data_IF_381748923083
#
_entry.id   IF_381748923083
#
_cell.length_a   1.000
_cell.length_b   1.000
_cell.length_c   1.000
_cell.angle_alpha   90.00
_cell.angle_beta   90.00
_cell.angle_gamma   90.00
#
_symmetry.space_group_name_H-M   'P 1'
#
loop_
_entity.id
_entity.type
_entity.pdbx_description
1 polymer ?
#
# COMPACT_ATOMS: atom_id res chain seq x y z
N UNK A 1 36.64 22.88 12.06
CA UNK A 1 36.17 22.43 10.94
C UNK A 1 34.48 22.85 10.55
N UNK A 2 33.94 23.59 9.41
CA UNK A 2 32.80 24.45 9.41
C UNK A 2 32.20 23.22 8.72
N UNK A 3 31.06 23.08 9.02
CA UNK A 3 30.41 22.23 8.46
C UNK A 3 29.62 22.55 7.21
N UNK A 4 29.62 22.43 6.07
CA UNK A 4 29.21 22.56 4.98
C UNK A 4 27.90 22.25 4.37
N UNK A 5 27.07 21.71 5.79
CA UNK A 5 25.53 21.56 5.52
C UNK A 5 24.90 22.31 6.87
N UNK A 6 23.75 23.13 6.66
CA UNK A 6 23.32 23.55 7.80
C UNK A 6 22.72 23.01 9.04
N UNK A 7 23.20 23.00 9.84
CA UNK A 7 22.64 21.90 11.10
C UNK A 7 21.35 21.75 11.46
N UNK A 8 20.48 20.69 11.12
CA UNK A 8 19.35 20.42 11.87
C UNK A 8 19.11 20.67 13.17
N UNK A 9 17.67 21.34 13.98
CA UNK A 9 17.54 21.08 15.54
C UNK A 9 16.65 20.06 15.47
N UNK A 10 17.08 19.13 16.86
CA UNK A 10 16.22 18.16 17.19
C UNK A 10 15.87 17.89 18.48
N UNK A 11 14.64 17.28 19.05
CA UNK A 11 14.34 17.58 20.30
C UNK A 11 15.59 17.11 21.03
N UNK A 12 14.99 16.50 22.55
CA UNK A 12 15.96 15.49 23.00
C UNK A 12 15.85 13.78 22.89
N UNK A 13 14.49 13.61 22.40
CA UNK A 13 14.13 12.75 21.59
C UNK A 13 14.93 12.01 20.23
N UNK A 14 15.72 13.16 19.82
CA UNK A 14 16.27 12.74 18.25
C UNK A 14 15.30 12.98 17.15
N UNK A 15 14.25 13.80 17.42
CA UNK A 15 13.46 13.92 16.48
C UNK A 15 13.57 15.55 15.38
N UNK A 16 13.57 15.82 14.25
CA UNK A 16 13.97 16.71 13.33
C UNK A 16 12.87 17.48 14.19
N UNK A 17 13.18 19.16 14.68
CA UNK A 17 12.30 20.16 14.35
C UNK A 17 12.37 20.72 13.20
N UNK A 18 10.57 20.61 12.98
CA UNK A 18 10.29 21.40 11.86
C UNK A 18 9.79 23.30 11.88
N UNK A 19 10.05 23.56 10.58
CA UNK A 19 9.65 24.99 10.61
C UNK A 19 8.38 25.32 10.31
N UNK A 20 8.00 26.79 10.59
CA UNK A 20 6.63 27.01 10.44
C UNK A 20 5.96 26.40 8.81
N UNK A 21 4.82 25.64 8.89
CA UNK A 21 4.14 25.03 7.95
C UNK A 21 5.00 24.04 7.29
N UNK A 22 5.95 23.58 7.59
CA UNK A 22 7.05 22.34 7.24
C UNK A 22 6.60 21.09 7.60
N UNK A 23 6.45 20.08 6.62
CA UNK A 23 5.82 18.84 6.62
C UNK A 23 6.76 17.68 6.03
N UNK A 24 6.63 16.79 6.73
CA UNK A 24 7.44 15.49 6.12
C UNK A 24 6.48 14.66 4.88
N UNK A 25 7.16 14.61 3.93
CA UNK A 25 6.81 13.98 2.61
C UNK A 25 6.80 12.61 2.51
N UNK A 26 8.48 12.19 2.94
CA UNK A 26 9.07 11.04 2.47
C UNK A 26 10.15 10.62 3.89
N UNK A 27 10.65 9.36 3.99
CA UNK A 27 11.84 8.92 4.85
C UNK A 27 12.29 7.91 4.51
N UNK A 28 13.69 7.86 3.89
CA UNK A 28 14.45 6.57 4.02
C UNK A 28 15.70 6.13 5.06
N UNK A 29 16.13 5.24 5.29
CA UNK A 29 17.05 4.98 5.91
C UNK A 29 17.90 4.31 5.41
N UNK A 30 19.56 4.64 6.01
CA UNK A 30 20.74 3.93 6.06
C UNK A 30 21.12 4.27 4.51
N UNK A 31 21.33 6.12 4.83
CA UNK A 31 21.92 7.22 3.24
C UNK A 31 22.81 7.00 4.50
N UNK A 32 24.08 7.15 3.17
CA UNK A 32 25.11 7.61 2.73
C UNK A 32 25.29 9.09 1.79
N UNK A 33 25.69 10.40 2.60
CA UNK A 33 26.12 11.07 1.47
C UNK A 33 27.34 11.09 1.04
N UNK A 34 27.95 11.01 -0.55
CA UNK A 34 28.85 10.90 -1.16
C UNK A 34 29.28 12.05 -2.11
N UNK A 35 30.36 12.83 -1.77
CA UNK A 35 30.38 14.14 -2.44
C UNK A 35 31.00 13.46 -4.35
N UNK A 36 30.62 13.93 -5.07
CA UNK A 36 31.69 13.52 -6.21
C UNK A 36 32.77 14.39 -6.63
N UNK A 37 33.09 15.66 -5.97
CA UNK A 37 34.22 16.31 -5.79
C UNK A 37 34.83 16.13 -4.74
N UNK A 38 36.49 16.15 -4.71
CA UNK A 38 37.51 15.83 -3.37
C UNK A 38 37.67 17.10 -2.16
N UNK A 39 36.08 17.93 -2.26
CA UNK A 39 36.06 18.94 -0.97
C UNK A 39 35.57 18.17 0.54
N UNK A 40 36.57 18.49 1.30
CA UNK A 40 36.69 18.02 3.04
C UNK A 40 35.27 17.73 3.41
N UNK A 41 34.47 16.59 3.01
CA UNK A 41 33.25 16.85 3.63
C UNK A 41 34.09 15.66 5.21
N UNK A 42 32.59 15.80 6.21
CA UNK A 42 32.75 14.66 7.24
C UNK A 42 31.45 13.32 6.53
N UNK A 43 32.07 12.29 6.44
CA UNK A 43 31.21 11.66 5.80
C UNK A 43 29.67 11.08 6.50
N UNK A 44 28.81 11.62 5.88
CA UNK A 44 27.27 11.52 6.48
C UNK A 44 26.88 10.14 6.25
N UNK A 45 27.26 8.83 6.91
CA UNK A 45 27.11 7.70 6.58
C UNK A 45 26.00 7.08 7.60
N UNK A 46 25.21 6.13 7.24
CA UNK A 46 24.07 4.83 7.84
C UNK A 46 22.92 5.85 8.33
N UNK A 47 22.68 6.78 7.84
CA UNK A 47 21.86 8.10 8.25
C UNK A 47 20.36 7.60 8.14
N UNK A 48 19.49 8.44 8.92
CA UNK A 48 18.23 8.53 8.54
C UNK A 48 18.08 10.12 7.38
N UNK A 49 17.69 9.90 5.97
CA UNK A 49 17.09 11.15 5.44
C UNK A 49 16.06 10.72 5.45
N UNK A 50 15.07 12.37 5.82
CA UNK A 50 13.75 13.14 5.82
C UNK A 50 14.13 14.08 4.49
N UNK A 51 12.70 14.06 3.77
CA UNK A 51 12.28 14.72 2.84
C UNK A 51 11.03 15.85 3.70
N UNK A 52 11.63 16.75 3.65
CA UNK A 52 10.23 17.63 4.22
C UNK A 52 10.01 18.45 2.59
N UNK A 53 8.94 18.85 2.71
CA UNK A 53 8.02 20.31 1.86
C UNK A 53 9.64 21.36 1.69
N UNK A 54 10.38 21.39 2.69
CA UNK A 54 11.39 22.68 2.71
C UNK A 54 12.50 22.36 2.87
N UNK A 55 13.11 20.98 2.92
CA UNK A 55 14.80 20.77 3.05
C UNK A 55 14.41 19.36 3.28
N UNK A 56 15.71 18.78 2.94
CA UNK A 56 16.32 17.66 3.38
C UNK A 56 17.10 17.52 4.55
N UNK A 57 16.61 16.50 5.52
CA UNK A 57 16.98 16.45 6.94
C UNK A 57 17.94 15.13 6.73
N UNK A 58 19.33 15.40 7.35
CA UNK A 58 19.67 14.29 7.54
C UNK A 58 20.03 13.49 9.03
N UNK A 59 19.27 12.82 9.76
CA UNK A 59 20.15 12.27 11.46
C UNK A 59 20.78 10.98 10.84
N UNK A 60 21.93 11.28 12.05
CA UNK A 60 23.10 10.32 12.67
C UNK A 60 21.71 8.93 12.90
N UNK A 61 22.40 7.79 12.30
CA UNK A 61 21.74 6.69 13.72
C UNK A 61 22.06 7.11 14.87
N UNK A 62 21.58 6.12 15.51
CA UNK A 62 21.91 5.81 17.23
C UNK A 62 23.31 4.76 17.43
N UNK A 63 23.72 4.23 15.97
CA UNK A 63 24.65 2.85 16.21
C UNK A 63 25.88 4.00 15.36
N UNK A 64 25.82 5.03 15.27
CA UNK A 64 27.63 5.95 14.56
C UNK A 64 28.15 5.98 15.79
N UNK A 65 29.63 5.78 15.38
CA UNK A 65 30.75 5.89 16.36
C UNK A 65 31.63 7.21 16.50
N UNK A 66 30.42 8.37 15.82
CA UNK A 66 31.47 9.50 15.71
C UNK A 66 30.05 10.59 16.56
N UNK A 67 30.56 11.78 17.22
CA UNK A 67 29.14 12.87 17.20
C UNK A 67 28.58 13.29 15.79
N UNK A 68 28.19 12.92 15.06
CA UNK A 68 28.06 13.45 13.62
C UNK A 68 26.42 14.22 13.76
N UNK A 69 26.48 15.85 13.53
CA UNK A 69 25.09 16.87 14.25
C UNK A 69 24.20 16.40 12.81
N UNK A 70 23.15 16.28 13.83
CA UNK A 70 21.25 16.15 12.30
C UNK A 70 21.94 17.58 11.54
N UNK A 71 21.62 17.33 10.06
CA UNK A 71 21.99 18.47 8.56
C UNK A 71 21.15 18.31 7.96
N UNK A 72 20.88 19.60 7.61
CA UNK A 72 19.61 20.18 6.62
C UNK A 72 20.23 20.88 5.08
N UNK A 73 19.06 20.24 4.37
CA UNK A 73 19.70 20.68 2.95
C UNK A 73 18.27 21.44 2.43
N UNK A 74 18.38 22.49 2.02
CA UNK A 74 17.59 23.86 2.03
C UNK A 74 17.04 23.01 0.42
N UNK A 75 15.90 22.80 0.57
CA UNK A 75 15.09 22.36 -1.53
C UNK A 75 15.46 23.80 -2.44
N UNK A 76 15.53 24.78 -1.78
CA UNK A 76 15.68 26.36 -2.47
C UNK A 76 17.08 26.71 -2.33
N UNK A 77 17.86 25.38 -2.42
CA UNK A 77 19.44 25.48 -2.33
C UNK A 77 19.87 24.50 -3.84
N UNK A 78 19.20 23.21 -4.14
CA UNK A 78 18.65 22.66 -4.63
C UNK A 78 18.69 23.13 -6.42
N UNK A 79 19.73 23.01 -6.96
CA UNK A 79 19.38 23.55 -8.83
C UNK A 79 19.11 22.91 -9.96
N UNK A 80 19.52 21.69 -9.38
CA UNK A 80 19.15 20.19 -10.54
C UNK A 80 19.09 18.89 -9.47
N UNK A 81 18.04 18.26 -10.00
CA UNK A 81 17.93 16.68 -9.31
C UNK A 81 17.84 15.58 -10.52
N UNK A 82 18.85 15.08 -10.64
CA UNK A 82 19.44 14.31 -11.72
C UNK A 82 18.50 13.05 -11.90
N UNK A 83 17.97 12.39 -13.25
CA UNK A 83 17.23 11.49 -13.64
C UNK A 83 18.34 10.30 -13.42
N UNK A 84 17.68 9.27 -12.87
CA UNK A 84 18.76 8.14 -12.68
C UNK A 84 18.49 7.05 -14.10
N UNK A 85 19.15 7.41 -15.10
CA UNK A 85 19.25 6.33 -16.44
C UNK A 85 18.96 4.91 -15.74
N UNK A 86 18.38 4.15 -15.84
CA UNK A 86 18.04 2.65 -15.39
C UNK A 86 19.15 1.86 -16.50
N UNK A 87 20.33 1.68 -15.77
CA UNK A 87 21.15 0.55 -16.90
C UNK A 87 21.49 -0.10 -16.39
N UNK A 88 22.11 -1.38 -17.01
CA UNK A 88 21.95 -2.73 -16.32
C UNK A 88 23.15 -3.25 -15.22
N UNK A 89 24.01 -2.02 -14.96
CA UNK A 89 24.92 -2.31 -14.45
C UNK A 89 24.17 -1.78 -12.68
N UNK A 90 22.96 -0.81 -12.64
CA UNK A 90 22.26 -0.06 -11.08
C UNK A 90 22.12 -1.67 -10.89
N UNK A 91 21.58 -3.05 -11.08
CA UNK A 91 21.00 -3.98 -10.32
C UNK A 91 22.09 -4.73 -9.42
N UNK A 92 23.54 -4.28 -9.46
CA UNK A 92 24.62 -5.12 -8.26
C UNK A 92 25.30 -3.50 -7.69
N UNK A 93 24.30 -2.21 -7.79
CA UNK A 93 25.23 -1.53 -6.84
C UNK A 93 23.81 -0.66 -6.08
N UNK A 94 23.48 -0.54 -4.51
CA UNK A 94 22.89 0.63 -4.26
C UNK A 94 22.79 1.61 -4.88
N UNK A 95 20.90 1.82 -4.46
CA UNK A 95 20.51 2.82 -5.49
C UNK A 95 21.32 4.38 -5.42
N UNK A 96 21.47 5.29 -6.26
CA UNK A 96 21.65 6.48 -5.86
C UNK A 96 20.64 7.17 -6.16
N UNK A 97 20.52 8.72 -5.48
CA UNK A 97 20.42 10.11 -6.21
C UNK A 97 21.02 10.68 -6.08
N UNK A 98 21.21 11.63 -7.07
CA UNK A 98 22.40 12.54 -7.39
C UNK A 98 21.25 14.02 -7.91
N UNK A 99 21.99 14.73 -6.73
CA UNK A 99 21.50 16.26 -7.39
C UNK A 99 22.42 17.91 -7.09
N UNK A 100 22.29 18.47 -7.72
CA UNK A 100 23.60 19.66 -7.49
C UNK A 100 22.57 20.75 -6.42
N UNK A 101 23.96 21.16 -5.17
CA UNK A 101 23.54 22.32 -4.35
C UNK A 101 24.31 23.33 -4.76
N UNK A 102 23.76 24.31 -4.51
CA UNK A 102 24.30 25.95 -4.74
C UNK A 102 24.94 25.77 -3.10
N UNK A 103 26.34 26.60 -3.73
CA UNK A 103 27.06 26.56 -2.38
C UNK A 103 27.58 28.28 -2.68
N UNK A 104 27.15 28.52 -1.32
CA UNK A 104 28.54 30.08 -0.97
C UNK A 104 29.61 30.05 -1.34
N UNK A 105 30.06 31.97 -1.32
CA UNK A 105 31.35 31.48 -1.49
C UNK A 105 32.23 31.21 -0.52
N UNK A 106 31.51 31.33 0.56
CA UNK A 106 32.07 30.66 2.00
C UNK A 106 32.24 29.03 2.08
N UNK A 107 31.97 28.19 0.86
CA UNK A 107 31.86 26.75 0.99
C UNK A 107 30.11 25.83 1.98
N UNK A 108 29.75 26.64 1.83
CA UNK A 108 28.76 26.09 2.75
C UNK A 108 27.27 26.08 1.83
N UNK A 109 26.34 25.12 1.53
CA UNK A 109 25.02 25.52 1.40
C UNK A 109 24.11 26.33 1.67
N UNK A 110 23.82 27.10 0.17
CA UNK A 110 23.09 28.76 0.25
C UNK A 110 21.84 28.34 0.99
N UNK A 111 21.31 29.31 1.59
CA UNK A 111 20.60 29.51 2.64
C UNK A 111 19.64 30.87 2.22
N UNK A 112 18.54 30.71 1.74
CA UNK A 112 17.82 31.92 1.25
C UNK A 112 17.25 33.04 2.74
N UNK A 113 17.13 31.99 3.76
CA UNK A 113 16.95 32.18 4.76
C UNK A 113 17.44 33.10 5.84
N UNK A 114 18.28 32.85 5.42
CA UNK A 114 20.05 33.68 6.01
C UNK A 114 20.19 35.14 5.92
N UNK A 115 19.15 35.96 5.30
CA UNK A 115 19.17 37.38 5.41
C UNK A 115 20.47 37.78 4.87
N UNK A 116 21.30 37.33 4.44
CA UNK A 116 22.92 37.48 3.27
C UNK A 116 22.35 38.29 2.33
N UNK A 117 22.30 39.68 1.59
CA UNK A 117 22.14 39.83 0.80
C UNK A 117 23.69 39.74 -0.50
N UNK A 118 23.46 38.73 -1.00
CA UNK A 118 24.50 38.51 -1.63
C UNK A 118 24.04 39.75 -3.22
N UNK A 119 24.48 40.21 -3.53
CA UNK A 119 24.78 41.01 -5.04
C UNK A 119 25.23 40.01 -6.05
N UNK A 120 24.01 39.93 -6.68
CA UNK A 120 24.38 39.34 -8.21
C UNK A 120 25.55 39.46 -8.83
N UNK A 121 26.75 39.38 -8.65
CA UNK A 121 27.93 39.53 -9.08
C UNK A 121 29.44 38.46 -8.79
N UNK A 122 29.16 37.53 -8.19
CA UNK A 122 29.96 36.53 -7.87
C UNK A 122 29.32 35.29 -8.07
N UNK A 123 30.26 34.31 -8.66
CA UNK A 123 29.59 33.26 -9.29
C UNK A 123 29.38 32.48 -8.88
N UNK A 124 28.12 31.70 -8.57
CA UNK A 124 27.20 30.61 -8.25
C UNK A 124 27.97 29.57 -8.51
N UNK A 125 28.94 29.01 -6.94
CA UNK A 125 29.03 27.87 -7.55
C UNK A 125 28.89 26.43 -6.72
N UNK A 126 28.74 25.47 -7.71
CA UNK A 126 27.26 24.41 -7.71
C UNK A 126 27.92 22.88 -7.08
N UNK A 127 28.05 22.15 -6.45
CA UNK A 127 28.50 20.79 -5.87
C UNK A 127 27.07 19.67 -6.39
N UNK A 128 28.23 18.46 -6.50
CA UNK A 128 26.89 17.60 -7.01
C UNK A 128 27.20 16.90 -5.82
N UNK A 129 25.85 16.51 -5.20
CA UNK A 129 25.78 15.77 -3.82
C UNK A 129 24.78 14.19 -4.29
N UNK A 130 25.55 12.90 -3.59
CA UNK A 130 25.26 12.07 -4.01
C UNK A 130 24.71 11.02 -2.50
N UNK A 131 23.22 10.88 -2.65
CA UNK A 131 22.92 10.12 -1.98
C UNK A 131 23.13 8.71 -2.03
N UNK A 132 23.53 7.73 -1.30
CA UNK A 132 23.70 6.17 -1.96
C UNK A 132 22.36 5.65 -0.47
N UNK A 133 21.99 4.99 -1.03
CA UNK A 133 20.93 4.07 -0.65
C UNK A 133 20.92 3.01 0.23
N UNK A 134 21.41 2.31 1.27
CA UNK A 134 22.09 1.25 1.73
C UNK A 134 21.09 0.43 2.59
N UNK A 135 20.24 1.12 2.84
CA UNK A 135 19.20 0.69 3.39
C UNK A 135 17.92 0.35 3.47
N UNK A 136 16.70 -0.48 3.60
CA UNK A 136 15.48 -0.40 3.26
C UNK A 136 14.65 0.18 3.03
N UNK A 137 14.08 0.59 1.62
CA UNK A 137 13.29 1.84 1.35
C UNK A 137 13.00 1.52 -0.10
N UNK A 138 12.01 2.75 -0.69
CA UNK A 138 10.89 2.97 -1.98
C UNK A 138 12.45 4.05 -2.58
N UNK A 139 13.03 3.80 -2.85
CA UNK A 139 14.09 4.57 -3.55
C UNK A 139 13.45 5.44 -4.80
N UNK A 140 12.69 4.73 -5.62
CA UNK A 140 11.51 5.15 -6.88
C UNK A 140 10.53 6.18 -6.29
N UNK A 141 9.91 5.83 -5.20
CA UNK A 141 9.16 6.73 -4.38
C UNK A 141 9.61 7.57 -4.00
N UNK A 142 10.81 8.03 -3.94
CA UNK A 142 11.37 8.80 -2.61
C UNK A 142 11.73 10.21 -3.76
N UNK A 143 12.22 9.16 -5.19
CA UNK A 143 12.70 10.18 -5.90
C UNK A 143 11.72 11.22 -6.74
N UNK A 144 10.26 10.36 -6.59
CA UNK A 144 9.13 11.23 -6.98
C UNK A 144 8.83 12.15 -6.39
N UNK A 145 8.54 12.06 -5.13
CA UNK A 145 8.42 13.02 -4.03
C UNK A 145 9.29 14.04 -3.56
N UNK A 146 9.87 13.54 -3.63
CA UNK A 146 11.48 14.28 -3.61
C UNK A 146 11.49 15.49 -4.81
N UNK A 147 11.14 15.05 -6.34
CA UNK A 147 10.94 15.80 -7.68
C UNK A 147 10.00 16.21 -7.46
N UNK A 148 8.20 16.00 -6.74
CA UNK A 148 7.43 16.84 -6.78
C UNK A 148 7.64 18.23 -5.54
N UNK A 149 7.90 17.94 -4.65
CA UNK A 149 8.29 18.74 -3.32
C UNK A 149 8.97 19.86 -3.70
N UNK A 150 10.02 19.39 -4.18
CA UNK A 150 11.41 20.71 -4.75
C UNK A 150 10.57 21.53 -6.05
N UNK A 151 9.66 20.53 -7.04
CA UNK A 151 8.75 22.25 -7.88
C UNK A 151 7.97 22.14 -7.18
N UNK A 152 7.22 22.35 -6.43
CA UNK A 152 6.08 23.03 -5.58
C UNK A 152 6.53 23.90 -4.91
N UNK A 153 7.91 24.14 -4.58
CA UNK A 153 8.75 25.00 -4.03
C UNK A 153 7.68 26.22 -2.47
N UNK A 154 7.40 25.00 -2.37
CA UNK A 154 6.20 25.79 -0.44
C UNK A 154 7.21 26.53 0.36
N UNK A 155 8.89 26.51 0.22
CA UNK A 155 9.19 27.68 0.85
C UNK A 155 9.35 28.99 0.56
N UNK A 156 8.45 29.15 -1.07
CA UNK A 156 8.58 30.83 -1.43
C UNK A 156 6.83 31.35 -0.91
N UNK A 157 6.64 30.47 -0.40
CA UNK A 157 5.11 30.88 0.04
C UNK A 157 5.06 31.59 1.49
N UNK A 158 5.86 32.48 1.67
CA UNK A 158 5.71 33.18 2.86
C UNK A 158 6.00 35.01 2.87
N UNK A 159 4.84 35.12 2.19
CA UNK A 159 4.67 37.02 2.51
C UNK A 159 3.02 37.06 1.55
N UNK A 160 2.02 36.75 2.42
CA UNK A 160 0.70 37.51 2.62
C UNK A 160 -0.08 37.30 3.35
N UNK A 161 -0.24 37.79 4.72
CA UNK A 161 -0.69 37.61 5.36
C UNK A 161 -1.67 39.13 5.79
N UNK A 162 -2.63 39.10 5.10
CA UNK A 162 -4.12 40.39 5.42
C UNK A 162 -5.39 39.91 5.43
N UNK A 163 -5.87 39.70 6.55
CA UNK A 163 -6.97 39.26 6.79
C UNK A 163 -8.55 39.81 6.00
N UNK A 164 -9.56 38.97 5.92
CA UNK A 164 -11.10 38.82 5.76
C UNK A 164 -11.53 38.36 5.50
N UNK A 165 -13.05 38.17 6.43
CA UNK A 165 -13.92 36.68 6.36
C UNK A 165 -14.88 37.27 5.66
N UNK A 166 -15.39 36.03 5.16
CA UNK A 166 -17.06 36.44 4.45
C UNK A 166 -17.13 36.26 3.67
N UNK A 167 -18.29 34.84 3.69
CA UNK A 167 -19.10 34.13 2.68
C UNK A 167 -19.76 35.20 1.83
N UNK A 168 -20.47 35.15 1.05
CA UNK A 168 -21.90 35.71 0.15
C UNK A 168 -21.49 36.88 -0.63
N UNK A 169 -22.30 36.86 -1.90
CA UNK A 169 -23.24 37.55 -2.52
C UNK A 169 -23.12 38.48 -3.73
N UNK A 170 -23.07 39.11 -4.70
CA UNK A 170 -23.60 39.67 -4.81
C UNK A 170 -22.34 40.71 -6.66
N UNK A 171 -23.61 40.65 -7.29
CA UNK A 171 -23.44 40.99 -8.70
C UNK A 171 -23.64 42.42 -8.26
N UNK A 172 -22.92 43.43 -9.24
CA UNK A 172 -23.30 44.85 -10.32
C UNK A 172 -22.23 45.87 -10.60
N UNK A 173 -22.07 46.14 -11.46
CA UNK A 173 -21.99 47.21 -12.42
C UNK A 173 -21.43 48.15 -11.64
N UNK A 174 -20.24 49.10 -11.94
CA UNK A 174 -19.95 50.46 -11.47
C UNK A 174 -19.40 51.28 -12.39
N UNK A 175 -19.09 51.43 -13.69
CA UNK A 175 -18.65 52.36 -14.30
C UNK A 175 -17.80 53.69 -13.69
N UNK A 176 -16.64 53.78 -13.73
CA UNK A 176 -15.91 55.49 -13.09
C UNK A 176 -14.68 55.70 -14.09
N UNK A 177 -14.88 56.51 -14.94
CA UNK A 177 -13.92 57.16 -15.75
C UNK A 177 -13.12 58.02 -14.54
N UNK A 178 -11.50 58.25 -15.20
CA UNK A 178 -11.13 59.34 -14.39
C UNK A 178 -9.70 59.67 -15.12
N UNK A 179 -9.61 60.13 -15.91
CA UNK A 179 -8.57 60.82 -16.83
C UNK A 179 -7.56 61.52 -15.78
N UNK A 180 -5.92 61.16 -16.26
CA UNK A 180 -4.69 61.99 -15.53
C UNK A 180 -3.48 61.10 -16.30
N UNK A 181 -3.16 61.54 -17.14
CA UNK A 181 -1.50 61.58 -17.19
C UNK A 181 -0.73 60.73 -16.60
N UNK A 182 0.19 60.15 -17.77
CA UNK A 182 1.69 60.12 -18.60
C UNK A 182 2.24 59.27 -17.75
N UNK A 183 2.83 57.97 -18.06
CA UNK A 183 4.47 57.41 -17.40
C UNK A 183 4.83 56.42 -17.92
N UNK A 184 5.53 56.63 -18.92
CA UNK A 184 6.61 55.28 -19.64
C UNK A 184 6.17 54.21 -19.71
N UNK A 185 5.87 53.81 -21.17
CA UNK A 185 5.64 52.19 -21.63
C UNK A 185 6.86 51.49 -22.72
N UNK A 186 8.08 52.05 -21.99
CA UNK A 186 9.37 51.23 -22.45
C UNK A 186 10.43 50.79 -21.44
N UNK A 187 10.34 49.22 -21.57
CA UNK A 187 11.65 48.73 -20.87
C UNK A 187 12.38 48.24 -22.07
N UNK A 188 14.14 48.36 -22.14
CA UNK A 188 15.05 48.01 -23.01
C UNK A 188 14.92 46.90 -23.63
N UNK A 189 14.37 46.17 -23.71
CA UNK A 189 14.13 44.97 -24.18
C UNK A 189 12.69 44.45 -24.41
N UNK A 190 12.68 44.16 -25.83
CA UNK A 190 11.93 44.58 -26.87
C UNK A 190 10.13 43.32 -26.48
N UNK A 191 10.34 43.49 -25.23
CA UNK A 191 8.74 42.18 -24.97
C UNK A 191 7.94 43.52 -23.95
N UNK A 192 6.80 43.24 -24.99
CA UNK A 192 5.26 44.09 -24.54
C UNK A 192 4.93 43.15 -23.16
N UNK A 193 4.88 43.91 -22.04
CA UNK A 193 4.58 43.72 -20.89
C UNK A 193 2.81 43.94 -20.69
N UNK A 194 1.96 43.01 -21.38
CA UNK A 194 0.50 43.23 -21.20
C UNK A 194 0.36 42.76 -19.74
N UNK A 195 -0.09 43.43 -19.28
CA UNK A 195 -0.23 43.69 -17.56
C UNK A 195 -1.98 43.67 -17.67
N UNK A 196 -3.15 42.95 -17.24
CA UNK A 196 -4.14 43.30 -17.27
C UNK A 196 -5.15 41.71 -17.67
N UNK A 197 -6.61 42.02 -17.32
CA UNK A 197 -7.16 40.82 -17.45
C UNK A 197 -6.68 39.90 -18.32
N UNK A 198 -6.93 40.39 -19.34
CA UNK A 198 -6.61 39.99 -21.02
C UNK A 198 -5.23 38.80 -21.51
N UNK A 199 -4.18 39.33 -20.11
CA UNK A 199 -2.91 38.57 -20.03
C UNK A 199 -3.41 37.32 -19.25
N UNK A 200 -4.25 37.12 -18.11
CA UNK A 200 -4.91 36.11 -17.66
C UNK A 200 -5.47 35.42 -18.70
N UNK A 201 -6.77 35.13 -19.60
CA UNK A 201 -7.54 35.03 -20.27
C UNK A 201 -6.39 34.41 -21.14
N UNK A 202 -5.65 34.74 -21.72
CA UNK A 202 -4.67 34.49 -22.63
C UNK A 202 -3.87 33.04 -21.92
N UNK A 203 -3.02 33.60 -21.14
CA UNK A 203 -2.39 32.68 -20.12
C UNK A 203 -3.01 31.05 -19.95
N UNK A 204 -4.20 31.67 -19.49
CA UNK A 204 -5.08 30.45 -18.88
C UNK A 204 -5.18 29.46 -20.75
N UNK A 205 -5.71 30.38 -21.81
CA UNK A 205 -6.01 29.75 -22.65
C UNK A 205 -5.03 28.75 -23.63
N UNK A 206 -3.22 29.66 -23.12
CA UNK A 206 -1.85 28.58 -23.34
C UNK A 206 -2.01 27.18 -22.29
N UNK A 207 -2.61 27.57 -20.91
CA UNK A 207 -2.44 26.55 -20.81
C UNK A 207 -3.21 25.53 -21.15
N UNK A 208 -4.77 25.48 -21.69
CA UNK A 208 -5.70 24.99 -22.06
C UNK A 208 -5.10 24.36 -23.03
N UNK A 209 -4.26 24.80 -24.00
CA UNK A 209 -3.96 24.11 -25.75
C UNK A 209 -2.31 23.70 -25.17
N UNK A 210 -1.47 23.87 -24.31
CA UNK A 210 -0.89 22.79 -23.57
C UNK A 210 -1.08 21.50 -23.05
N UNK A 211 -2.03 22.02 -22.44
CA UNK A 211 -2.82 20.15 -21.64
C UNK A 211 -3.34 19.75 -22.82
N UNK A 212 -4.46 20.05 -23.52
CA UNK A 212 -5.02 19.13 -24.85
C UNK A 212 -3.76 19.03 -25.82
N UNK A 213 -2.40 19.70 -26.07
CA UNK A 213 -1.64 18.43 -26.65
C UNK A 213 -0.86 17.89 -25.94
N UNK A 214 -0.70 17.77 -24.75
CA UNK A 214 0.30 17.00 -23.55
C UNK A 214 -0.91 16.05 -23.85
N UNK A 215 -2.04 16.30 -23.81
CA UNK A 215 -3.34 14.52 -23.77
C UNK A 215 -3.32 14.07 -25.25
N UNK A 216 -2.76 15.17 -26.07
CA UNK A 216 -2.72 13.90 -27.35
C UNK A 216 -1.89 13.27 -27.89
N UNK A 217 -0.60 13.98 -26.99
CA UNK A 217 0.50 13.12 -27.44
C UNK A 217 0.98 12.21 -26.65
N UNK A 218 -0.12 11.89 -25.35
CA UNK A 218 0.10 11.08 -24.28
C UNK A 218 -0.99 9.64 -25.26
N UNK A 219 -2.06 10.21 -26.25
CA UNK A 219 -2.91 9.01 -26.65
C UNK A 219 -2.51 8.90 -27.75
N UNK A 220 -1.63 9.09 -28.21
CA UNK A 220 -0.87 9.39 -29.78
C UNK A 220 0.07 7.93 -29.36
N UNK A 221 1.09 8.21 -28.26
CA UNK A 221 1.88 7.38 -27.49
C UNK A 221 1.02 5.85 -26.61
N UNK A 222 -0.13 6.44 -26.30
CA UNK A 222 -1.03 4.88 -25.49
C UNK A 222 -1.20 3.93 -26.79
N UNK A 223 -1.66 4.40 -28.10
CA UNK A 223 -1.71 3.68 -29.42
C UNK A 223 -0.89 3.58 -30.15
N UNK A 224 0.23 3.54 -29.97
CA UNK A 224 1.58 3.08 -30.23
C UNK A 224 1.70 2.26 -29.10
N UNK A 225 1.87 2.16 -28.49
CA UNK A 225 1.68 0.80 -27.11
C UNK A 225 1.45 0.06 -27.72
N UNK A 226 -0.59 0.49 -27.86
CA UNK A 226 -1.23 -0.69 -28.07
C UNK A 226 -1.34 -1.52 -29.41
N UNK A 227 -0.54 -0.71 -30.02
CA UNK A 227 -0.14 -1.17 -31.71
C UNK A 227 0.69 -2.00 -31.54
N UNK A 228 2.03 -1.59 -30.42
CA UNK A 228 3.19 -2.72 -30.44
C UNK A 228 2.81 -3.79 -29.23
N UNK A 229 1.87 -3.78 -28.77
CA UNK A 229 1.44 -4.77 -27.80
C UNK A 229 0.59 -5.78 -28.49
N UNK A 230 -0.18 -4.97 -29.32
CA UNK A 230 -0.99 -6.32 -30.13
C UNK A 230 -0.31 -6.72 -31.07
N UNK A 231 0.51 -6.77 -32.14
CA UNK A 231 1.89 -6.85 -32.74
C UNK A 231 2.50 -7.98 -31.66
N UNK A 232 2.90 -7.89 -30.73
CA UNK A 232 3.32 -8.99 -29.63
C UNK A 232 2.76 -10.23 -29.16
N UNK A 233 1.18 -9.33 -29.29
CA UNK A 233 0.10 -10.87 -28.87
C UNK A 233 -0.14 -11.60 -29.76
N UNK A 234 -0.39 -11.28 -31.40
CA UNK A 234 -0.20 -11.32 -32.35
C UNK A 234 0.60 -12.52 -32.87
N UNK A 235 1.61 -12.20 -32.16
CA UNK A 235 2.95 -13.36 -32.48
C UNK A 235 2.58 -14.63 -31.74
N UNK A 236 2.63 -14.22 -30.42
CA UNK A 236 2.48 -14.84 -29.42
C UNK A 236 0.89 -15.83 -29.43
N UNK A 237 0.06 -15.79 -30.14
CA UNK A 237 -0.60 -16.49 -30.34
C UNK A 237 -0.44 -17.11 -31.64
N UNK A 238 0.36 -16.57 -32.79
CA UNK A 238 0.97 -17.37 -33.82
C UNK A 238 1.76 -18.78 -33.29
N UNK A 239 2.80 -18.49 -32.22
CA UNK A 239 3.32 -19.44 -31.56
C UNK A 239 2.41 -20.18 -30.88
N UNK A 240 1.45 -19.94 -30.07
CA UNK A 240 0.44 -20.89 -29.55
C UNK A 240 0.01 -21.82 -30.81
N UNK A 241 -0.50 -21.62 -31.57
CA UNK A 241 -1.18 -21.87 -32.64
C UNK A 241 0.18 -22.28 -33.21
N UNK A 242 0.96 -22.71 -33.50
CA UNK A 242 2.42 -23.58 -33.79
C UNK A 242 2.97 -24.70 -32.72
N UNK A 243 2.53 -24.42 -31.45
CA UNK A 243 2.63 -25.17 -30.72
C UNK A 243 1.57 -26.34 -30.19
N UNK A 244 0.38 -25.43 -30.68
CA UNK A 244 -0.78 -26.51 -30.26
C UNK A 244 -1.00 -27.90 -31.89
N UNK A 245 -0.72 -26.80 -32.95
CA UNK A 245 -0.52 -27.49 -34.35
C UNK A 245 0.61 -28.99 -34.51
N UNK A 246 1.67 -28.65 -33.74
CA UNK A 246 2.86 -29.20 -34.19
C UNK A 246 3.07 -30.60 -32.75
N UNK A 247 1.73 -30.96 -32.24
CA UNK A 247 1.73 -31.99 -31.82
C UNK A 247 0.51 -33.08 -32.60
N UNK A 248 0.18 -32.86 -34.21
CA UNK A 248 -0.33 -33.42 -34.96
C UNK A 248 0.14 -33.75 -35.84
N UNK A 249 1.65 -33.70 -36.50
CA UNK A 249 2.11 -34.06 -37.24
C UNK A 249 3.75 -34.73 -36.77
N UNK A 250 4.20 -35.76 -36.01
CA UNK A 250 5.27 -36.46 -36.31
C UNK A 250 5.02 -38.06 -35.34
N UNK A 251 3.91 -38.89 -36.27
CA UNK A 251 4.48 -40.39 -35.41
C UNK A 251 5.69 -40.73 -36.57
N UNK A 252 6.47 -41.42 -35.47
CA UNK A 252 7.99 -42.31 -36.06
C UNK A 252 8.99 -41.29 -35.68
N UNK A 253 9.84 -41.95 -34.43
CA UNK A 253 11.48 -42.28 -34.89
C UNK A 253 12.04 -41.24 -34.16
N UNK A 254 12.70 -41.59 -32.77
CA UNK A 254 14.14 -41.87 -32.38
C UNK A 254 14.63 -40.05 -31.54
N UNK A 255 15.14 -40.03 -30.57
CA UNK A 255 16.03 -39.56 -29.85
C UNK A 255 16.11 -38.60 -29.25
N UNK A 256 15.94 -38.37 -27.96
CA UNK A 256 16.34 -37.81 -26.67
C UNK A 256 17.49 -36.55 -26.90
N UNK A 257 16.58 -35.44 -27.38
CA UNK A 257 17.89 -34.07 -27.19
C UNK A 257 16.59 -32.90 -27.60
N UNK A 258 15.77 -32.93 -27.06
CA UNK A 258 14.41 -31.86 -26.62
C UNK A 258 14.03 -31.60 -25.69
N UNK A 259 14.46 -32.15 -24.86
CA UNK A 259 14.10 -31.45 -23.57
C UNK A 259 14.36 -30.04 -22.63
N UNK A 260 14.92 -29.86 -23.18
CA UNK A 260 15.87 -28.50 -22.83
C UNK A 260 15.24 -27.15 -23.81
N UNK A 261 14.53 -27.37 -24.77
CA UNK A 261 14.16 -26.32 -25.64
C UNK A 261 13.16 -25.69 -24.95
N UNK A 262 12.30 -26.61 -24.16
CA UNK A 262 10.66 -26.26 -23.49
C UNK A 262 10.95 -25.54 -22.54
N UNK A 263 11.70 -25.77 -20.92
CA UNK A 263 11.99 -25.15 -20.11
C UNK A 263 12.64 -23.93 -20.25
N UNK A 264 13.79 -23.62 -21.24
CA UNK A 264 14.59 -22.59 -21.50
C UNK A 264 13.46 -21.63 -22.15
N UNK A 265 12.92 -22.07 -23.20
CA UNK A 265 11.49 -20.77 -23.75
C UNK A 265 10.68 -20.49 -22.97
N UNK A 266 10.18 -21.24 -21.82
CA UNK A 266 9.10 -20.71 -20.33
C UNK A 266 9.93 -19.82 -19.83
N UNK A 267 11.18 -19.93 -19.66
CA UNK A 267 12.38 -18.59 -18.33
C UNK A 267 11.98 -17.77 -19.98
N UNK A 268 12.40 -17.72 -20.95
CA UNK A 268 12.15 -16.38 -21.67
C UNK A 268 10.68 -15.66 -21.86
N UNK A 269 9.85 -16.40 -21.95
CA UNK A 269 8.47 -16.15 -21.78
C UNK A 269 7.92 -15.31 -20.75
N UNK A 270 8.84 -15.62 -19.78
CA UNK A 270 8.50 -15.43 -18.05
C UNK A 270 9.24 -14.11 -18.45
N UNK A 271 10.82 -13.86 -18.71
CA UNK A 271 11.69 -12.77 -18.65
C UNK A 271 11.30 -11.50 -19.58
N UNK A 272 10.33 -11.58 -20.79
CA UNK A 272 9.56 -10.54 -21.61
C UNK A 272 8.59 -9.95 -21.12
N UNK A 273 8.00 -10.12 -19.90
CA UNK A 273 6.94 -9.28 -19.22
C UNK A 273 5.99 -8.80 -20.40
N UNK A 274 6.07 -9.56 -21.51
CA UNK A 274 4.13 -9.55 -21.90
C UNK A 274 3.32 -10.11 -20.82
N UNK A 275 2.52 -8.75 -20.85
CA UNK A 275 1.45 -9.08 -20.16
C UNK A 275 0.09 -8.74 -21.16
N UNK A 276 -0.05 -9.96 -21.31
CA UNK A 276 -1.62 -10.56 -22.16
C UNK A 276 -2.10 -11.69 -21.27
N UNK A 277 -3.03 -11.40 -21.48
CA UNK A 277 -3.40 -12.86 -20.80
C UNK A 277 -3.34 -14.35 -21.17
N UNK A 278 -2.21 -14.93 -20.64
CA UNK A 278 -2.28 -15.93 -21.29
C UNK A 278 -3.00 -17.56 -20.74
N UNK A 279 -3.85 -17.71 -21.55
CA UNK A 279 -5.25 -18.80 -21.12
C UNK A 279 -4.62 -19.63 -20.42
N UNK A 280 -5.30 -19.35 -19.17
CA UNK A 280 -6.12 -19.65 -18.08
C UNK A 280 -5.28 -21.19 -17.83
N UNK A 281 -5.53 -22.44 -19.06
CA UNK A 281 -5.64 -23.68 -18.89
C UNK A 281 -4.40 -24.14 -18.94
N UNK A 282 -3.22 -23.86 -19.40
CA UNK A 282 -1.79 -24.23 -19.52
C UNK A 282 -0.62 -24.02 -18.50
N UNK A 283 -0.73 -22.78 -18.50
CA UNK A 283 0.47 -21.97 -17.39
C UNK A 283 -0.29 -21.32 -16.09
N UNK A 284 -1.49 -21.40 -15.98
CA UNK A 284 -2.74 -20.79 -15.19
C UNK A 284 -2.70 -22.47 -14.02
N UNK A 285 -2.44 -22.96 -14.41
CA UNK A 285 -2.54 -24.43 -13.60
C UNK A 285 -1.32 -24.68 -12.79
N UNK A 286 -0.02 -24.77 -13.09
CA UNK A 286 0.92 -25.09 -12.71
C UNK A 286 1.19 -23.56 -11.98
N UNK A 287 0.99 -22.47 -12.33
CA UNK A 287 1.03 -21.56 -11.60
C UNK A 287 -0.20 -21.61 -9.95
N UNK A 288 -0.94 -21.89 -10.03
CA UNK A 288 -2.48 -22.11 -9.06
C UNK A 288 -1.89 -23.33 -8.34
N UNK A 289 -1.09 -24.60 -8.26
CA UNK A 289 -0.25 -25.24 -7.51
C UNK A 289 0.96 -25.04 -6.91
N UNK A 290 1.11 -24.43 -7.63
CA UNK A 290 2.83 -23.90 -6.76
C UNK A 290 2.05 -23.04 -5.47
N UNK A 291 1.16 -21.97 -6.30
CA UNK A 291 0.82 -20.78 -5.40
C UNK A 291 -0.08 -21.87 -3.99
N UNK A 292 -0.69 -22.25 -4.09
CA UNK A 292 -1.59 -23.94 -3.41
C UNK A 292 -0.78 -24.10 -2.08
N UNK A 293 0.80 -24.32 -2.58
CA UNK A 293 1.34 -25.11 -1.85
C UNK A 293 2.08 -24.28 -1.20
N UNK A 294 2.52 -23.15 -1.90
CA UNK A 294 3.00 -21.54 -0.91
C UNK A 294 1.99 -21.42 0.11
N UNK A 295 1.02 -21.31 -0.53
CA UNK A 295 -0.10 -20.69 0.45
C UNK A 295 -0.04 -21.90 1.62
N UNK A 296 -0.51 -22.88 1.53
CA UNK A 296 -0.75 -24.03 3.04
C UNK A 296 0.42 -23.89 3.98
N UNK A 297 1.62 -23.61 3.13
CA UNK A 297 2.68 -23.59 4.74
C UNK A 297 2.79 -21.94 5.35
N UNK A 298 2.18 -21.00 4.26
CA UNK A 298 2.06 -19.83 4.83
C UNK A 298 1.49 -19.98 6.38
N UNK A 299 -0.27 -20.57 5.58
CA UNK A 299 -1.28 -20.29 6.50
C UNK A 299 -1.26 -21.18 7.69
N UNK A 300 -0.23 -22.77 7.85
CA UNK A 300 0.26 -22.85 9.06
C UNK A 300 -0.10 -21.95 10.18
N UNK A 301 0.77 -21.30 9.91
CA UNK A 301 1.67 -19.92 11.38
C UNK A 301 0.24 -19.32 11.74
N UNK A 302 -0.28 -18.78 10.94
CA UNK A 302 -1.64 -17.96 11.13
C UNK A 302 -2.58 -18.93 11.51
N UNK A 303 -2.48 -20.10 11.03
CA UNK A 303 -4.01 -21.03 11.82
C UNK A 303 -3.65 -21.61 12.83
N UNK A 304 -2.53 -21.96 13.76
CA UNK A 304 -2.24 -22.18 14.68
C UNK A 304 -2.70 -20.98 15.54
N UNK A 305 -1.99 -19.80 15.27
CA UNK A 305 -2.39 -18.94 16.34
C UNK A 305 -4.24 -18.33 16.38
N UNK A 306 -4.61 -18.80 15.17
CA UNK A 306 -5.92 -18.26 15.37
C UNK A 306 -7.22 -19.57 16.13
N UNK A 307 -6.14 -20.49 16.40
CA UNK A 307 -7.15 -21.86 16.92
C UNK A 307 -7.46 -22.77 15.96
N UNK A 308 -7.28 -22.59 14.82
CA UNK A 308 -7.31 -23.78 13.55
C UNK A 308 -8.33 -23.70 13.05
N UNK A 309 -9.01 -22.17 12.99
CA UNK A 309 -9.90 -21.61 11.52
C UNK A 309 -9.50 -20.36 11.15
N UNK A 310 -9.39 -19.89 10.07
CA UNK A 310 -9.44 -18.50 9.83
C UNK A 310 -10.36 -17.80 8.18
N UNK A 311 -10.47 -16.52 8.12
CA UNK A 311 -11.27 -16.21 7.60
C UNK A 311 -10.18 -16.19 6.06
N UNK A 312 -11.28 -16.56 4.89
CA UNK A 312 -10.19 -16.59 3.63
C UNK A 312 -9.91 -14.92 3.75
N UNK A 313 -10.56 -14.17 3.73
CA UNK A 313 -10.64 -12.61 3.71
C UNK A 313 -9.15 -12.00 4.38
N UNK A 314 -8.92 -12.84 5.75
CA UNK A 314 -8.31 -12.63 6.54
C UNK A 314 -6.98 -13.08 6.17
N UNK A 315 -6.74 -14.27 5.53
CA UNK A 315 -6.12 -15.06 4.93
C UNK A 315 -4.91 -14.49 3.94
N UNK A 316 -5.99 -13.68 3.08
CA UNK A 316 -5.72 -13.14 1.89
C UNK A 316 -4.77 -11.69 2.34
N UNK A 317 -5.57 -11.06 3.06
CA UNK A 317 -4.78 -9.52 3.55
C UNK A 317 -3.31 -9.75 4.06
N UNK A 318 -3.16 -11.38 4.78
CA UNK A 318 -2.03 -11.40 5.76
C UNK A 318 -0.71 -12.12 4.71
N UNK A 319 -1.43 -12.80 3.59
CA UNK A 319 -0.50 -13.37 2.68
C UNK A 319 0.14 -12.23 2.12
N UNK A 320 -0.69 -11.13 1.49
CA UNK A 320 -0.09 -10.08 0.28
C UNK A 320 0.72 -8.74 1.04
N UNK A 321 0.46 -8.80 2.47
CA UNK A 321 0.80 -8.06 3.35
C UNK A 321 2.51 -8.60 3.86
N UNK A 322 2.35 -9.90 4.04
CA UNK A 322 3.75 -10.21 4.13
C UNK A 322 4.65 -10.78 2.91
N UNK A 323 3.56 -10.79 1.53
CA UNK A 323 5.01 -10.23 0.18
C UNK A 323 5.26 -9.38 -0.27
N UNK A 324 4.65 -8.13 0.22
CA UNK A 324 4.92 -6.56 -0.35
C UNK A 324 4.88 -6.47 -1.55
N UNK A 325 5.39 -6.38 -2.26
CA UNK A 325 5.47 -6.44 -3.92
C UNK A 325 4.92 -6.99 -4.75
N UNK A 326 4.50 -8.33 -4.79
CA UNK A 326 3.95 -9.26 -5.73
C UNK A 326 2.48 -9.89 -5.03
N UNK A 327 1.74 -9.03 -5.31
CA UNK A 327 0.09 -8.95 -4.75
C UNK A 327 -0.16 -9.91 -5.60
N UNK A 328 -1.23 -10.94 -4.75
CA UNK A 328 -2.21 -11.87 -6.04
C UNK A 328 -3.40 -11.90 -5.92
N UNK A 329 -4.29 -11.97 -6.81
CA UNK A 329 -5.86 -10.88 -6.72
C UNK A 329 -6.61 -12.37 -6.18
N UNK A 330 -7.53 -11.79 -5.77
CA UNK A 330 -8.52 -12.79 -4.53
C UNK A 330 -8.87 -14.17 -5.44
N UNK A 331 -9.41 -13.61 -6.42
CA UNK A 331 -9.78 -14.84 -7.69
C UNK A 331 -8.33 -15.99 -7.26
N UNK A 332 -7.27 -15.68 -7.64
CA UNK A 332 -5.94 -16.54 -7.68
C UNK A 332 -6.27 -17.18 -6.34
N UNK A 333 -6.31 -16.23 -5.39
CA UNK A 333 -6.77 -17.01 -3.72
C UNK A 333 -7.28 -17.86 -4.19
N UNK A 334 -8.45 -18.06 -4.14
CA UNK A 334 -9.70 -19.27 -4.51
C UNK A 334 -9.37 -20.08 -5.09
N UNK A 335 -8.73 -20.12 -6.51
CA UNK A 335 -8.45 -21.12 -7.44
C UNK A 335 -7.58 -22.01 -6.79
N UNK A 336 -6.29 -21.80 -6.37
CA UNK A 336 -5.23 -22.06 -5.30
C UNK A 336 -5.75 -22.89 -4.14
N UNK A 337 -6.41 -21.84 -3.11
CA UNK A 337 -7.02 -22.74 -1.99
C UNK A 337 -7.98 -24.04 -2.58
N UNK A 338 -9.06 -23.98 -3.60
CA UNK A 338 -9.60 -25.00 -3.99
C UNK A 338 -8.41 -26.45 -4.82
N UNK A 339 -7.41 -26.49 -4.91
CA UNK A 339 -6.43 -26.96 -5.48
C UNK A 339 -6.30 -27.53 -4.04
N UNK A 340 -6.22 -27.43 -2.67
CA UNK A 340 -6.20 -28.20 -1.91
C UNK A 340 -6.61 -29.39 -1.68
N UNK A 341 -8.38 -30.08 -2.03
CA UNK A 341 -8.69 -31.05 -2.43
C UNK A 341 -7.97 -32.40 -3.02
N UNK A 342 -7.31 -31.83 -3.93
CA UNK A 342 -6.73 -32.42 -4.89
C UNK A 342 -5.10 -33.05 -3.79
N UNK A 343 -4.40 -31.88 -3.35
CA UNK A 343 -3.31 -32.11 -3.14
C UNK A 343 -3.96 -32.51 -1.43
N UNK A 344 -2.24 -33.62 -1.01
CA UNK A 344 -2.60 -34.10 0.60
C UNK A 344 -2.16 -33.31 1.32
N UNK A 345 -2.52 -32.23 1.76
CA UNK A 345 -2.14 -30.77 2.46
C UNK A 345 -2.92 -30.47 3.75
N UNK A 346 -2.39 -30.76 5.21
CA UNK A 346 -3.34 -30.28 6.23
C UNK A 346 -4.60 -29.51 6.17
N UNK A 347 -4.58 -28.31 5.33
CA UNK A 347 -5.38 -27.40 5.11
C UNK A 347 -6.23 -27.62 4.25
N UNK A 348 -7.57 -27.31 4.70
CA UNK A 348 -8.99 -27.40 3.84
C UNK A 348 -9.32 -25.82 3.86
N UNK A 349 -10.07 -25.79 2.45
CA UNK A 349 -11.35 -24.55 2.16
C UNK A 349 -12.69 -24.99 2.33
N UNK A 350 -13.42 -24.45 3.38
CA UNK A 350 -14.71 -24.58 3.61
C UNK A 350 -15.35 -23.53 3.73
N UNK A 351 -16.76 -23.76 2.99
CA UNK A 351 -17.53 -23.02 2.35
C UNK A 351 -18.86 -22.87 3.62
N UNK A 352 -19.11 -22.12 4.20
CA UNK A 352 -20.48 -22.08 5.32
C UNK A 352 -21.66 -21.45 4.27
N UNK A 353 -22.71 -22.29 5.28
CA UNK A 353 -24.31 -21.56 4.60
C UNK A 353 -24.52 -20.41 3.96
N UNK A 354 -23.72 -19.60 5.22
CA UNK A 354 -24.34 -18.10 4.65
C UNK A 354 -23.49 -17.83 3.51
N UNK A 355 -22.35 -18.55 2.70
CA UNK A 355 -21.71 -18.32 1.43
C UNK A 355 -20.05 -17.67 2.10
N UNK A 356 -19.78 -17.42 3.64
CA UNK A 356 -18.49 -17.23 4.16
C UNK A 356 -18.01 -18.58 4.19
N UNK A 357 -16.63 -18.05 3.41
CA UNK A 357 -15.41 -19.02 2.69
C UNK A 357 -14.46 -18.79 4.06
N UNK A 358 -13.71 -20.04 4.69
CA UNK A 358 -12.96 -20.08 5.74
C UNK A 358 -11.93 -21.26 5.38
N UNK A 359 -10.55 -21.07 5.99
CA UNK A 359 -9.81 -21.68 6.00
C UNK A 359 -9.34 -22.58 7.46
N UNK A 360 -9.29 -24.39 7.64
CA UNK A 360 -9.57 -24.59 8.21
C UNK A 360 -8.55 -25.81 8.71
N UNK A 361 -7.98 -26.29 9.54
CA UNK A 361 -7.14 -27.64 9.37
C UNK A 361 -7.99 -29.05 9.83
N UNK A 362 -7.45 -29.76 8.79
CA UNK A 362 -8.21 -30.54 8.54
C UNK A 362 -8.50 -31.56 9.84
N UNK A 363 -7.42 -31.42 10.94
CA UNK A 363 -7.82 -31.74 12.50
C UNK A 363 -8.57 -30.96 13.53
N UNK A 364 -9.30 -29.82 12.32
CA UNK A 364 -10.12 -29.29 13.22
C UNK A 364 -11.69 -29.46 13.68
N UNK A 365 -12.00 -30.24 14.39
CA UNK A 365 -13.83 -30.65 14.42
C UNK A 365 -14.61 -29.65 14.72
N UNK A 366 -15.59 -30.23 14.34
CA UNK A 366 -16.70 -28.87 14.47
C UNK A 366 -17.63 -29.59 15.56
N UNK A 367 -17.00 -30.62 16.25
CA UNK A 367 -17.73 -31.64 17.27
C UNK A 367 -17.48 -30.82 18.95
N UNK A 368 -15.54 -30.68 18.98
CA UNK A 368 -15.09 -30.00 19.58
C UNK A 368 -15.50 -28.38 20.06
N UNK A 369 -16.17 -27.73 18.89
CA UNK A 369 -16.43 -26.42 19.02
C UNK A 369 -17.91 -26.83 19.52
N UNK A 370 -18.84 -27.02 19.24
CA UNK A 370 -19.99 -27.78 19.10
C UNK A 370 -20.12 -27.89 20.57
N UNK A 371 -19.23 -28.63 21.89
CA UNK A 371 -19.29 -29.62 22.82
C UNK A 371 -18.84 -28.16 23.49
N UNK A 372 -18.03 -27.42 23.16
CA UNK A 372 -17.48 -26.14 24.15
C UNK A 372 -18.92 -25.13 24.12
N UNK A 373 -19.56 -24.75 22.79
CA UNK A 373 -20.18 -23.89 22.65
C UNK A 373 -22.02 -24.82 23.70
N UNK A 374 -22.16 -25.71 23.79
CA UNK A 374 -22.92 -26.51 24.13
C UNK A 374 -22.62 -26.23 26.21
N UNK A 375 -21.67 -26.34 26.36
CA UNK A 375 -21.04 -26.45 27.13
C UNK A 375 -21.29 -24.71 28.08
N UNK A 376 -21.23 -23.96 27.30
CA UNK A 376 -21.13 -22.49 27.01
C UNK A 376 -22.16 -22.20 27.77
N UNK A 377 -23.83 -22.62 26.17
CA UNK A 377 -25.12 -22.52 26.67
C UNK A 377 -25.54 -23.11 27.88
N UNK A 378 -25.07 -24.02 28.65
CA UNK A 378 -25.55 -24.77 29.82
C UNK A 378 -25.18 -24.03 30.60
N UNK A 379 -24.42 -22.56 31.10
CA UNK A 379 -24.25 -22.02 32.50
C UNK A 379 -25.19 -21.07 32.60
N UNK A 380 -25.34 -21.48 34.32
CA UNK A 380 -26.58 -20.42 34.45
C UNK A 380 -26.94 -19.33 34.29
N UNK A 381 -26.12 -18.47 33.66
CA UNK A 381 -26.68 -17.03 33.61
C UNK A 381 -26.76 -16.99 31.35
N UNK A 382 -26.05 -17.82 30.94
CA UNK A 382 -26.23 -18.27 29.60
C UNK A 382 -27.77 -18.69 29.60
N UNK A 383 -28.22 -20.00 30.08
CA UNK A 383 -29.51 -20.82 30.13
C UNK A 383 -30.69 -19.31 30.52
N UNK A 384 -30.67 -18.33 30.86
CA UNK A 384 -31.31 -16.88 31.13
C UNK A 384 -31.19 -15.93 30.19
N UNK A 385 -30.24 -15.62 29.88
CA UNK A 385 -29.42 -14.63 28.93
C UNK A 385 -29.51 -14.69 28.08
N UNK A 386 -29.28 -16.28 27.12
CA UNK A 386 -28.92 -16.48 26.20
C UNK A 386 -27.34 -16.27 25.75
N UNK A 387 -26.97 -17.03 24.88
CA UNK A 387 -25.63 -16.53 24.11
C UNK A 387 -25.66 -15.39 23.00
N UNK A 388 -24.86 -14.84 23.32
CA UNK A 388 -24.64 -13.58 21.65
C UNK A 388 -23.68 -14.04 21.03
N UNK A 389 -23.08 -14.06 19.52
CA UNK A 389 -22.16 -13.80 18.86
C UNK A 389 -20.85 -13.30 20.17
N UNK A 390 -20.96 -12.17 20.39
CA UNK A 390 -19.73 -11.84 21.50
C UNK A 390 -19.66 -12.77 22.50
N UNK A 391 -20.29 -13.17 23.35
CA UNK A 391 -20.02 -13.89 24.37
C UNK A 391 -19.09 -15.41 23.73
N UNK A 392 -19.68 -16.07 22.88
CA UNK A 392 -19.25 -17.22 22.44
C UNK A 392 -17.77 -16.93 21.47
N UNK A 393 -17.59 -15.65 21.22
CA UNK A 393 -16.48 -15.12 20.45
C UNK A 393 -15.48 -15.17 21.35
N UNK A 394 -15.49 -14.43 22.86
CA UNK A 394 -14.71 -14.05 23.93
C UNK A 394 -14.45 -15.59 24.50
N UNK A 395 -15.57 -16.68 24.56
CA UNK A 395 -15.00 -17.97 24.64
C UNK A 395 -14.40 -18.90 24.20
N UNK A 396 -14.75 -18.67 22.82
CA UNK A 396 -14.07 -19.55 22.16
C UNK A 396 -12.51 -19.08 21.49
N UNK A 397 -12.12 -17.63 21.95
CA UNK A 397 -11.08 -16.67 21.19
C UNK A 397 -11.38 -16.53 19.49
N UNK A 398 -12.31 -16.76 18.65
CA UNK A 398 -12.90 -16.08 17.68
C UNK A 398 -13.51 -14.60 17.23
N UNK A 399 -12.60 -14.24 15.58
CA UNK A 399 -13.70 -13.33 15.39
C UNK A 399 -15.14 -13.32 15.84
N UNK A 400 -15.85 -12.20 15.74
CA UNK A 400 -17.34 -12.61 16.08
C UNK A 400 -18.31 -12.46 15.33
N UNK A 401 -17.61 -12.25 13.77
CA UNK A 401 -18.38 -13.14 12.70
C UNK A 401 -18.22 -14.35 12.63
N UNK A 402 -16.81 -15.32 13.04
CA UNK A 402 -17.04 -16.33 12.78
C UNK A 402 -17.91 -17.25 14.09
N UNK A 403 -17.94 -16.32 15.24
CA UNK A 403 -18.74 -17.20 16.72
C UNK A 403 -19.84 -17.49 15.87
N UNK A 404 -20.47 -16.33 15.25
CA UNK A 404 -21.84 -16.23 14.77
C UNK A 404 -21.96 -17.29 13.81
N UNK A 405 -21.19 -17.79 12.71
CA UNK A 405 -21.45 -18.48 11.73
C UNK A 405 -21.33 -20.52 12.57
N UNK A 406 -20.78 -19.97 13.57
CA UNK A 406 -20.55 -21.59 14.55
C UNK A 406 -22.19 -21.78 15.08
N UNK A 407 -22.61 -20.82 15.63
CA UNK A 407 -23.77 -20.46 16.33
C UNK A 407 -24.77 -21.11 15.32
N UNK A 408 -25.15 -20.18 14.02
CA UNK A 408 -26.05 -20.23 13.49
C UNK A 408 -25.69 -22.23 12.59
N UNK A 409 -24.34 -22.99 12.66
CA UNK A 409 -24.37 -24.46 12.27
C UNK A 409 -24.76 -25.15 13.64
N UNK A 410 -24.60 -24.72 14.68
CA UNK A 410 -25.04 -25.48 16.26
C UNK A 410 -26.44 -25.20 16.12
N UNK A 411 -27.06 -24.34 15.51
CA UNK A 411 -28.94 -23.84 15.15
C UNK A 411 -28.91 -25.08 13.98
N UNK A 412 -28.47 -25.29 12.99
CA UNK A 412 -28.92 -26.07 11.57
C UNK A 412 -29.02 -27.77 11.99
N UNK A 413 -27.88 -28.25 12.99
CA UNK A 413 -27.60 -29.46 13.72
C UNK A 413 -29.00 -29.38 14.65
N UNK A 414 -29.73 -28.26 14.99
CA UNK A 414 -30.73 -28.68 16.12
C UNK A 414 -30.13 -28.26 17.35
N UNK A 415 -28.98 -27.81 17.70
CA UNK A 415 -28.60 -28.17 19.38
C UNK A 415 -28.85 -26.54 20.08
N UNK A 416 -29.13 -25.42 19.02
CA UNK A 416 -29.44 -24.40 19.71
C UNK A 416 -30.89 -23.51 19.19
N UNK A 417 -31.76 -23.07 19.84
CA UNK A 417 -32.46 -21.92 18.96
C UNK A 417 -32.06 -20.28 19.19
N UNK A 418 -32.63 -20.11 18.05
CA UNK A 418 -32.58 -18.35 18.06
C UNK A 418 -33.32 -17.46 18.77
N UNK A 419 -33.32 -16.81 19.22
CA UNK A 419 -34.60 -15.56 19.79
C UNK A 419 -33.66 -14.18 18.95
N UNK A 420 -34.88 -13.69 18.31
CA UNK A 420 -34.50 -12.15 17.72
C UNK A 420 -35.55 -11.77 18.13
N UNK A 421 -34.65 -10.63 19.21
CA UNK A 421 -35.26 -9.72 20.19
C UNK A 421 -34.78 -8.03 19.25
N UNK A 422 -35.75 -6.92 19.63
CA UNK A 422 -35.39 -5.50 19.62
C UNK A 422 -33.67 -5.36 20.09
N UNK A 423 -33.62 -5.95 21.00
CA UNK A 423 -32.55 -5.71 21.66
C UNK A 423 -31.24 -6.77 21.53
N UNK A 424 -31.36 -7.37 20.44
CA UNK A 424 -30.47 -8.20 19.46
C UNK A 424 -30.96 -9.64 19.09
N UNK A 425 -30.06 -10.43 18.40
CA UNK A 425 -29.90 -11.80 18.28
C UNK A 425 -29.07 -12.94 19.16
N UNK A 426 -29.60 -13.64 20.14
CA UNK A 426 -29.61 -14.74 20.79
C UNK A 426 -29.81 -16.16 20.47
N UNK A 427 -29.03 -16.83 21.01
CA UNK A 427 -29.15 -18.44 20.85
C UNK A 427 -29.15 -18.93 21.83
N UNK A 428 -29.99 -19.96 22.28
CA UNK A 428 -30.71 -20.51 23.56
C UNK A 428 -30.36 -22.32 23.22
N UNK A 429 -30.19 -22.84 24.31
CA UNK A 429 -30.42 -24.34 24.29
C UNK A 429 -31.41 -25.28 23.77
N UNK A 430 -31.24 -25.58 22.76
CA UNK A 430 -32.53 -26.46 22.78
C UNK A 430 -33.39 -27.38 23.24
N UNK A 431 -34.87 -26.41 23.56
CA UNK A 431 -35.49 -27.22 24.97
C UNK A 431 -36.04 -28.24 23.96
N UNK A 432 -37.01 -28.33 22.69
CA UNK A 432 -37.70 -28.53 22.54
C UNK A 432 -38.11 -30.28 22.14
N UNK A 433 -36.83 -30.51 22.05
CA UNK A 433 -36.99 -32.27 22.02
C UNK A 433 -36.90 -32.89 23.22
N UNK A 434 -36.94 -32.19 24.68
CA UNK A 434 -37.20 -32.95 25.91
C UNK A 434 -38.49 -32.66 26.14
N UNK A 435 -39.50 -31.99 25.61
CA UNK A 435 -41.18 -32.06 25.55
C UNK A 435 -41.65 -32.62 24.58
N UNK A 436 -42.19 -33.54 25.50
CA UNK A 436 -43.32 -34.26 24.87
C UNK A 436 -44.75 -33.78 24.50
N UNK A 437 -44.71 -33.44 23.02
CA UNK A 437 -45.99 -33.14 22.55
C UNK A 437 -47.13 -33.63 23.60
N UNK A 438 -47.26 -34.96 23.56
CA UNK A 438 -48.14 -35.50 24.54
C UNK A 438 -48.62 -35.54 25.77
N UNK A 439 -47.47 -34.22 26.54
CA UNK A 439 -47.85 -34.43 27.23
C UNK A 439 -46.77 -32.90 28.64
N UNK A 440 -47.44 -32.15 28.05
CA UNK A 440 -46.84 -30.91 27.82
C UNK A 440 -46.80 -30.33 29.53
N UNK A 441 -47.24 -30.98 30.12
CA UNK A 441 -47.44 -30.98 31.99
C UNK A 441 -46.37 -31.60 32.59
N UNK A 442 -46.09 -32.10 31.96
CA UNK A 442 -44.61 -33.86 32.43
C UNK A 442 -43.62 -33.23 32.27
N UNK A 443 -42.69 -32.07 33.28
CA UNK A 443 -41.56 -31.85 32.90
C UNK A 443 -40.42 -33.11 33.91
N UNK A 444 -39.97 -33.53 33.02
CA UNK A 444 -38.47 -34.87 33.46
C UNK A 444 -38.25 -34.20 34.86
N UNK A 445 -37.96 -34.30 35.72
CA UNK A 445 -37.05 -34.34 37.04
C UNK A 445 -35.63 -34.29 36.62
N UNK A 446 -34.95 -35.41 35.66
CA UNK A 446 -33.77 -34.53 34.89
C UNK A 446 -33.92 -34.76 33.64
N UNK A 447 -32.64 -33.64 33.25
CA UNK A 447 -32.58 -33.42 31.73
C UNK A 447 -32.14 -31.78 31.81
N UNK A 448 -32.23 -31.36 30.67
CA UNK A 448 -31.66 -29.83 30.65
C UNK A 448 -33.11 -28.53 30.86
N UNK A 449 -33.82 -29.08 30.23
CA UNK A 449 -35.47 -28.89 31.18
C UNK A 449 -35.54 -28.10 32.32
N UNK A 450 -35.25 -29.39 33.35
CA UNK A 450 -35.14 -29.33 34.78
C UNK A 450 -34.24 -28.39 35.86
N UNK A 451 -32.80 -28.24 34.70
CA UNK A 451 -31.55 -27.56 35.17
C UNK A 451 -31.82 -26.35 34.69
N UNK A 452 -32.45 -25.89 33.46
CA UNK A 452 -33.16 -24.33 32.96
C UNK A 452 -34.10 -24.17 34.11
N UNK A 453 -35.35 -24.58 34.37
CA UNK A 453 -36.64 -24.47 35.70
C UNK A 453 -35.30 -24.25 36.97
N UNK A 454 -34.24 -25.07 37.56
CA UNK A 454 -34.02 -24.37 38.60
C UNK A 454 -33.07 -23.05 38.56
N UNK A 455 -32.25 -22.51 37.43
CA UNK A 455 -31.69 -21.40 37.01
C UNK A 455 -32.19 -20.68 37.04
N UNK A 456 -33.55 -20.56 36.36
CA UNK A 456 -35.00 -19.70 36.62
C UNK A 456 -35.51 -19.39 37.54
N UNK A 457 -35.80 -20.07 38.25
CA UNK A 457 -36.45 -20.52 40.36
C UNK A 457 -35.32 -19.80 40.95
N UNK A 458 -33.92 -19.62 41.18
CA UNK A 458 -33.15 -19.79 42.39
C UNK A 458 -33.02 -18.01 42.03
N UNK A 459 -34.57 -17.12 41.32
CA UNK A 459 -34.08 -15.68 41.64
C UNK A 459 -35.50 -14.87 41.86
N UNK A 460 -36.34 -15.89 42.56
CA UNK A 460 -37.56 -15.34 42.90
C UNK A 460 -37.05 -14.91 44.42
#
# INVERSE_FOLDING_TARGET
MSNFFSKAEVTSSGRPVFLRNEVECHLLSGVDFEPEDHLQFPPLKSGILILTTHRLLWLPSSSATAPTSASAIPLAAISHIFSSKKSLKSVFHSPRIRFQVLVSPDGRVFDPGSGSDYSSGSGSRSVVVTAVIRGKGDCDGFLVKFCDSWRAKAWESNETSGSGSGSGSGLASGSGAGTGTGGGLYSSDGSVRMVGVAGILRKEQEMWESTDKSLQDAFQDLNALMSKAKEMVTLAEKMRQKLLSGTSSQTSGNNDEDMGSKEEMQDWLLSVGIISPVTKESAGALYHQQLSRQLADFVRTPLERAGGMINLIDAYCLFNRARGTELISPDDMLKACSLWEKFDVPVMLRKFDSGVMVIQNKSHSDEEVFARIKSLATKPEALRNGVSPTDAAMTLGIAPAMAKEHLLTAESKGLLCRDISPDGFRFYINLFPEIDPCNIYFVKDFGICSTWIKAVSTSG
#
